data_IF_519284528866
#
_entry.id   IF_519284528866
#
_cell.length_a   1.000
_cell.length_b   1.000
_cell.length_c   1.000
_cell.angle_alpha   90.00
_cell.angle_beta   90.00
_cell.angle_gamma   90.00
#
_symmetry.space_group_name_H-M   'P 1'
#
loop_
_entity.id
_entity.type
_entity.pdbx_description
1 polymer ?
#
# COMPACT_ATOMS: atom_id res chain seq x y z
N UNK A 1 23.31 76.18 4.75
CA UNK A 1 22.45 75.84 5.70
C UNK A 1 21.32 74.84 5.81
N UNK A 2 21.31 73.88 5.83
CA UNK A 2 20.71 72.50 5.62
C UNK A 2 19.60 72.18 4.81
N UNK A 3 19.44 71.41 4.11
CA UNK A 3 19.19 69.84 4.44
C UNK A 3 19.65 68.45 3.57
N UNK A 4 20.11 67.73 3.47
CA UNK A 4 20.06 65.93 3.62
C UNK A 4 19.09 66.08 3.14
N UNK A 5 18.59 64.83 2.38
CA UNK A 5 17.99 63.55 2.82
C UNK A 5 18.27 62.30 1.44
N UNK A 6 18.69 61.21 1.73
CA UNK A 6 19.11 60.60 0.97
C UNK A 6 18.41 59.71 0.15
N UNK A 7 18.74 59.16 -1.31
CA UNK A 7 17.82 58.39 -2.01
C UNK A 7 17.73 56.87 -1.51
N UNK A 8 16.66 56.46 -1.51
CA UNK A 8 16.05 55.26 -1.16
C UNK A 8 16.58 54.17 -1.85
N UNK A 9 17.30 53.38 -1.40
CA UNK A 9 17.54 51.89 -2.35
C UNK A 9 16.82 50.90 -1.47
N UNK A 10 16.31 50.56 -3.13
CA UNK A 10 15.57 49.30 -3.29
C UNK A 10 15.94 48.07 -2.72
N UNK A 11 16.06 47.59 -1.47
CA UNK A 11 16.65 46.09 -1.25
C UNK A 11 15.51 45.43 -2.13
N UNK A 12 16.42 44.81 -3.47
CA UNK A 12 15.99 44.11 -3.74
C UNK A 12 16.42 42.54 -3.19
N UNK A 13 15.34 42.04 -2.49
CA UNK A 13 16.16 40.87 -1.24
C UNK A 13 15.66 39.43 -2.48
N UNK A 14 16.50 38.77 -3.07
CA UNK A 14 17.18 37.90 -3.73
C UNK A 14 16.93 36.75 -2.78
N UNK A 15 15.73 36.17 -3.13
CA UNK A 15 14.86 34.98 -2.60
C UNK A 15 15.61 34.02 -3.06
N UNK A 16 16.74 33.40 -2.43
CA UNK A 16 17.48 32.54 -2.32
C UNK A 16 16.87 31.25 -1.87
N UNK A 17 16.00 30.82 -2.16
CA UNK A 17 15.45 29.76 -1.97
C UNK A 17 14.88 28.73 -3.14
N UNK A 18 15.79 27.65 -3.34
CA UNK A 18 15.23 26.62 -4.98
C UNK A 18 13.95 26.20 -4.49
N UNK A 19 12.86 26.73 -4.96
CA UNK A 19 11.76 25.82 -5.07
C UNK A 19 11.94 24.65 -5.31
N UNK A 20 11.80 23.51 -4.54
CA UNK A 20 12.19 22.24 -4.70
C UNK A 20 11.41 21.99 -5.77
N UNK A 21 11.54 21.32 -6.85
CA UNK A 21 10.17 21.02 -7.62
C UNK A 21 9.33 20.02 -6.92
N UNK A 22 8.29 20.42 -6.99
CA UNK A 22 7.02 19.04 -6.56
C UNK A 22 7.29 17.94 -7.30
N UNK A 23 8.04 16.99 -6.25
CA UNK A 23 8.10 15.75 -7.11
C UNK A 23 7.09 15.71 -7.61
N UNK A 24 6.65 15.45 -8.61
CA UNK A 24 5.58 14.82 -9.24
C UNK A 24 5.10 13.30 -8.43
N UNK A 25 4.02 13.32 -7.84
CA UNK A 25 3.26 11.74 -7.63
C UNK A 25 3.31 10.90 -8.82
N UNK A 26 3.98 10.20 -8.95
CA UNK A 26 4.82 9.10 -9.73
C UNK A 26 3.86 7.93 -8.78
N UNK A 27 2.44 7.90 -9.32
CA UNK A 27 1.90 7.20 -9.43
C UNK A 27 2.26 5.39 -9.56
N UNK A 28 2.52 4.85 -8.51
CA UNK A 28 2.86 3.82 -7.99
C UNK A 28 2.04 2.89 -9.17
N UNK A 29 2.47 2.31 -9.95
CA UNK A 29 1.23 1.27 -10.61
C UNK A 29 1.27 0.22 -10.21
N UNK A 30 -0.13 -0.37 -9.81
CA UNK A 30 -0.50 -0.68 -8.24
C UNK A 30 0.56 -2.28 -8.40
N UNK A 31 1.09 -2.97 -7.34
CA UNK A 31 1.92 -4.06 -6.88
C UNK A 31 -0.16 -5.03 -6.82
N UNK A 32 0.37 -6.44 -7.93
CA UNK A 32 -0.31 -7.39 -8.76
C UNK A 32 0.79 -8.69 -7.17
N UNK A 33 -0.52 -9.03 -6.26
CA UNK A 33 -0.05 -10.63 -5.90
C UNK A 33 -1.15 -11.67 -6.76
N UNK A 34 -0.61 -12.74 -7.58
CA UNK A 34 -1.19 -13.80 -7.58
C UNK A 34 -1.67 -14.73 -6.53
N UNK A 35 -2.01 -15.67 -5.49
CA UNK A 35 -1.85 -16.80 -5.13
C UNK A 35 -2.66 -17.72 -5.51
N UNK A 36 -1.97 -18.75 -5.45
CA UNK A 36 -2.50 -19.81 -5.18
C UNK A 36 -3.47 -20.65 -4.42
N UNK A 37 -4.73 -21.19 -4.49
CA UNK A 37 -5.46 -21.88 -3.95
C UNK A 37 -4.98 -22.66 -2.40
N UNK A 38 -5.49 -22.87 -1.20
CA UNK A 38 -5.24 -23.77 -0.87
C UNK A 38 -5.93 -25.32 -0.41
N UNK A 39 -4.75 -26.01 -0.08
CA UNK A 39 -6.20 -27.40 0.41
C UNK A 39 -7.01 -27.29 1.86
N UNK A 40 -6.01 -26.78 2.92
CA UNK A 40 -6.63 -26.43 3.75
C UNK A 40 -7.82 -25.09 3.86
N UNK A 41 -8.82 -25.65 4.01
CA UNK A 41 -10.17 -24.62 4.21
C UNK A 41 -10.70 -24.87 5.20
N UNK A 42 -11.64 -23.74 5.86
CA UNK A 42 -12.97 -23.68 6.47
C UNK A 42 -13.87 -24.55 6.02
N UNK A 43 -14.76 -25.23 6.98
CA UNK A 43 -15.78 -26.16 6.78
C UNK A 43 -16.91 -25.27 6.19
N UNK A 44 -17.10 -24.45 6.03
CA UNK A 44 -18.34 -23.55 5.44
C UNK A 44 -18.02 -22.39 4.62
N UNK A 45 -18.84 -21.80 3.84
CA UNK A 45 -18.84 -20.80 2.95
C UNK A 45 -18.15 -19.48 3.39
N UNK A 46 -16.87 -18.99 2.59
CA UNK A 46 -16.98 -18.10 3.24
C UNK A 46 -16.04 -17.30 1.86
N UNK A 47 -15.59 -15.89 2.28
CA UNK A 47 -14.86 -15.09 1.30
C UNK A 47 -13.36 -15.87 1.21
N UNK A 48 -13.22 -16.19 -0.54
CA UNK A 48 -12.32 -16.64 -0.33
C UNK A 48 -10.96 -16.65 0.01
N UNK A 49 -10.40 -15.06 0.54
CA UNK A 49 -8.71 -14.58 1.39
C UNK A 49 -9.18 -15.70 2.53
N UNK A 50 -10.45 -15.78 3.02
CA UNK A 50 -11.22 -16.51 4.42
C UNK A 50 -11.03 -17.58 4.55
N UNK A 51 -11.69 -18.61 3.24
CA UNK A 51 -11.67 -19.90 3.27
C UNK A 51 -10.50 -20.41 3.63
N UNK A 52 -9.17 -19.81 2.44
CA UNK A 52 -7.82 -20.56 2.49
C UNK A 52 -7.22 -19.94 3.80
N UNK A 53 -6.69 -21.30 4.54
CA UNK A 53 -6.09 -21.36 5.79
C UNK A 53 -4.34 -21.83 6.01
N UNK A 54 -4.56 -22.00 4.96
CA UNK A 54 -3.22 -22.60 4.34
C UNK A 54 -1.51 -21.84 5.05
N UNK A 55 -0.29 -22.26 4.84
CA UNK A 55 0.93 -21.46 5.48
C UNK A 55 1.39 -20.23 4.97
N UNK A 56 0.95 -20.16 3.27
CA UNK A 56 1.08 -18.64 2.68
C UNK A 56 -0.32 -17.92 2.77
N UNK A 57 -1.40 -17.97 3.18
CA UNK A 57 -1.93 -17.00 3.64
C UNK A 57 -1.55 -16.80 5.42
N UNK A 58 -1.61 -17.40 5.77
CA UNK A 58 -0.66 -16.72 7.27
C UNK A 58 0.21 -16.25 6.86
N UNK A 59 0.91 -16.68 6.33
CA UNK A 59 2.28 -15.43 6.12
C UNK A 59 1.61 -14.79 5.08
N UNK A 60 0.83 -14.28 4.53
CA UNK A 60 0.34 -12.61 3.69
C UNK A 60 -0.67 -12.24 5.13
N UNK A 61 -1.06 -12.63 5.82
CA UNK A 61 -2.50 -12.21 6.97
C UNK A 61 -0.92 -11.70 7.73
N UNK A 62 0.23 -12.01 7.76
CA UNK A 62 1.06 -11.45 9.30
C UNK A 62 2.00 -10.39 8.60
N UNK A 63 1.73 -10.43 7.17
CA UNK A 63 2.72 -9.30 6.47
C UNK A 63 1.96 -7.93 5.92
N UNK A 64 0.75 -8.24 5.75
CA UNK A 64 -0.51 -7.26 5.28
C UNK A 64 -0.80 -6.12 5.94
N UNK A 65 -0.32 -5.07 5.59
CA UNK A 65 -0.94 -4.05 6.08
C UNK A 65 -1.44 -2.93 5.38
N UNK A 66 -2.20 -2.50 5.98
CA UNK A 66 -3.45 -1.46 5.69
C UNK A 66 -2.77 -0.02 4.86
N UNK A 67 -1.27 0.29 4.99
CA UNK A 67 -0.93 0.97 4.11
C UNK A 67 -0.19 0.85 3.01
N UNK A 68 -0.15 -0.72 2.55
CA UNK A 68 0.75 -1.26 1.48
C UNK A 68 -0.37 -2.23 1.16
N UNK A 69 -1.31 -2.21 0.51
CA UNK A 69 -2.33 -3.49 0.18
C UNK A 69 -2.23 -3.90 -0.87
N UNK A 70 -1.47 -4.95 -1.50
CA UNK A 70 -1.36 -4.93 -3.17
C UNK A 70 -2.93 -5.62 -3.48
N UNK A 71 -3.26 -4.83 -4.63
CA UNK A 71 -3.53 -6.08 -5.77
C UNK A 71 -3.89 -7.37 -5.53
N UNK A 72 -4.77 -7.97 -5.26
CA UNK A 72 -4.50 -9.76 -4.75
C UNK A 72 -5.78 -10.60 -5.79
N UNK A 73 -5.41 -11.42 -6.38
CA UNK A 73 -6.06 -12.28 -7.16
C UNK A 73 -5.97 -13.56 -6.40
N UNK A 74 -6.84 -14.51 -6.54
CA UNK A 74 -6.51 -15.83 -5.85
C UNK A 74 -6.35 -16.97 -7.10
N UNK A 75 -5.90 -17.81 -8.13
CA UNK A 75 -5.72 -19.10 -8.51
C UNK A 75 -6.42 -20.02 -7.65
N UNK A 76 -7.73 -21.05 -8.02
CA UNK A 76 -8.24 -21.83 -7.66
C UNK A 76 -8.67 -22.49 -8.65
N UNK A 77 -8.19 -24.03 -8.21
CA UNK A 77 -8.16 -25.21 -9.25
C UNK A 77 -9.25 -25.80 -9.94
N UNK A 78 -10.10 -25.38 -9.13
CA UNK A 78 -11.78 -25.35 -9.34
C UNK A 78 -12.37 -24.16 -10.08
N UNK A 79 -12.33 -23.06 -9.73
CA UNK A 79 -13.38 -21.67 -9.92
C UNK A 79 -12.38 -20.87 -11.16
N UNK A 80 -10.86 -21.56 -11.32
CA UNK A 80 -10.01 -20.37 -11.80
C UNK A 80 -9.68 -18.96 -10.99
N UNK A 81 -9.39 -18.27 -11.44
CA UNK A 81 -9.36 -16.36 -10.74
C UNK A 81 -10.13 -16.16 -9.82
N UNK A 82 -9.96 -15.68 -9.04
CA UNK A 82 -11.04 -15.41 -8.00
C UNK A 82 -10.97 -13.99 -7.42
N UNK A 83 -11.56 -13.07 -7.31
CA UNK A 83 -11.67 -11.90 -6.05
C UNK A 83 -11.67 -12.54 -4.68
N UNK A 84 -10.87 -11.49 -4.06
CA UNK A 84 -10.54 -12.03 -2.36
C UNK A 84 -11.78 -11.96 -1.48
N UNK A 85 -12.89 -11.63 -1.97
CA UNK A 85 -13.90 -10.98 -1.49
C UNK A 85 -15.08 -12.44 -1.89
N UNK A 86 -14.79 -12.70 -2.52
CA UNK A 86 -15.84 -14.05 -3.48
C UNK A 86 -15.98 -15.16 -2.71
N UNK A 87 -17.35 -15.16 -2.48
CA UNK A 87 -17.47 -16.02 -1.95
C UNK A 87 -18.11 -17.26 -2.44
N UNK A 88 -17.17 -18.54 -1.67
CA UNK A 88 -16.74 -20.09 -2.26
C UNK A 88 -17.34 -20.81 -1.26
N UNK A 89 -17.98 -22.02 -1.48
CA UNK A 89 -17.69 -23.44 -0.78
C UNK A 89 -16.56 -23.85 -0.42
N UNK A 90 -16.22 -24.64 0.73
CA UNK A 90 -15.36 -25.90 0.54
C UNK A 90 -15.35 -26.94 -0.50
N UNK A 91 -13.85 -27.02 -0.66
CA UNK A 91 -14.26 -28.37 -1.96
C UNK A 91 -12.38 -28.61 -2.30
N UNK A 92 -12.31 -30.01 -2.79
CA UNK A 92 -11.50 -30.48 -2.95
C UNK A 92 -10.69 -30.75 -4.27
N UNK A 93 -10.18 -30.12 -4.52
CA UNK A 93 -9.71 -30.52 -6.30
C UNK A 93 -8.20 -29.62 -6.08
N UNK A 94 -7.28 -30.72 -6.72
CA UNK A 94 -5.96 -29.93 -6.72
C UNK A 94 -5.03 -29.68 -8.03
N UNK A 95 -4.35 -28.67 -7.69
CA UNK A 95 -3.86 -28.29 -8.85
C UNK A 95 -2.80 -29.17 -9.86
N UNK A 96 -3.31 -30.12 -9.89
CA UNK A 96 -2.47 -31.29 -11.36
C UNK A 96 -2.15 -30.82 -12.29
N UNK A 97 -1.16 -31.08 -13.08
CA UNK A 97 -0.29 -30.56 -14.76
C UNK A 97 -1.63 -30.96 -15.93
N UNK A 98 -2.36 -32.30 -15.32
CA UNK A 98 -3.43 -32.28 -16.50
C UNK A 98 -4.73 -31.11 -16.25
N UNK A 99 -4.92 -30.12 -14.87
CA UNK A 99 -6.05 -29.68 -14.63
C UNK A 99 -5.00 -27.99 -15.07
N UNK A 100 -3.54 -27.82 -14.97
CA UNK A 100 -3.11 -26.70 -15.34
C UNK A 100 -3.61 -26.86 -16.80
N UNK A 101 -3.09 -27.55 -17.66
CA UNK A 101 -3.20 -27.79 -19.01
C UNK A 101 -4.89 -27.34 -19.26
N UNK A 102 -5.42 -28.08 -19.07
CA UNK A 102 -7.06 -27.66 -19.28
C UNK A 102 -7.39 -26.59 -18.75
N UNK A 103 -6.73 -26.14 -17.75
CA UNK A 103 -7.60 -24.38 -17.80
C UNK A 103 -6.66 -23.16 -18.86
N UNK A 104 -5.40 -23.81 -19.32
CA UNK A 104 -4.87 -23.05 -19.93
C UNK A 104 -5.23 -23.10 -21.59
N UNK A 105 -5.48 -24.20 -22.07
CA UNK A 105 -6.63 -24.35 -23.18
C UNK A 105 -7.79 -23.49 -23.03
N UNK A 106 -8.40 -22.99 -22.11
CA UNK A 106 -9.44 -22.65 -22.48
C UNK A 106 -9.25 -21.46 -20.91
N UNK A 107 -7.83 -20.46 -21.01
CA UNK A 107 -7.90 -19.59 -20.34
C UNK A 107 -8.56 -18.18 -20.21
N UNK A 108 -9.39 -18.25 -21.01
CA UNK A 108 -10.54 -16.88 -21.08
C UNK A 108 -11.46 -17.21 -20.47
N UNK A 109 -11.74 -18.16 -19.91
CA UNK A 109 -13.17 -19.05 -19.19
C UNK A 109 -12.73 -18.49 -17.87
N UNK A 110 -11.85 -18.68 -17.34
CA UNK A 110 -11.37 -18.52 -16.02
C UNK A 110 -10.58 -17.00 -15.40
N UNK A 111 -10.27 -16.54 -16.47
CA UNK A 111 -10.32 -14.40 -16.45
C UNK A 111 -11.21 -13.98 -15.71
N UNK A 112 -12.22 -14.48 -15.52
CA UNK A 112 -13.69 -13.58 -14.89
C UNK A 112 -13.44 -12.43 -14.10
N UNK A 113 -12.44 -12.42 -13.25
CA UNK A 113 -12.66 -10.98 -12.35
C UNK A 113 -12.49 -9.70 -13.04
N UNK A 114 -13.45 -9.07 -12.52
CA UNK A 114 -13.30 -7.49 -12.86
C UNK A 114 -12.22 -6.86 -11.75
N UNK A 115 -11.30 -8.06 -10.97
CA UNK A 115 -10.52 -6.73 -9.93
C UNK A 115 -8.91 -6.85 -10.57
N UNK A 116 -8.58 -7.47 -11.79
CA UNK A 116 -7.78 -7.44 -12.83
C UNK A 116 -7.54 -5.93 -13.05
N UNK A 117 -6.19 -5.29 -12.69
CA UNK A 117 -5.93 -3.81 -12.81
C UNK A 117 -5.62 -3.38 -14.01
N UNK A 118 -5.96 -2.54 -14.59
CA UNK A 118 -5.73 -2.22 -16.02
C UNK A 118 -4.43 -1.97 -16.28
N UNK A 119 -3.53 -1.25 -15.38
CA UNK A 119 -1.83 -1.16 -15.14
C UNK A 119 -1.07 -2.24 -13.81
N UNK A 120 -0.58 -2.49 -13.73
CA UNK A 120 0.78 -3.21 -13.06
C UNK A 120 1.78 -3.20 -12.91
N UNK A 121 2.59 -2.88 -11.21
CA UNK A 121 3.63 -2.44 -11.39
C UNK A 121 4.71 -3.62 -11.03
N UNK A 122 4.85 -4.01 -10.05
CA UNK A 122 5.00 -5.12 -9.28
C UNK A 122 4.38 -6.02 -9.47
N UNK A 123 4.55 -7.94 -9.62
CA UNK A 123 4.10 -8.90 -10.04
C UNK A 123 4.56 -9.83 -9.03
N UNK A 124 4.13 -10.58 -7.86
CA UNK A 124 4.34 -11.79 -7.13
C UNK A 124 3.44 -12.69 -7.41
N UNK A 125 3.85 -14.45 -7.98
CA UNK A 125 3.45 -15.21 -8.02
C UNK A 125 3.67 -16.20 -6.81
N UNK A 126 2.80 -15.92 -6.06
CA UNK A 126 2.90 -17.47 -4.89
C UNK A 126 1.79 -18.66 -5.27
N UNK A 127 2.79 -19.42 -5.09
CA UNK A 127 2.45 -20.63 -5.70
C UNK A 127 3.05 -21.91 -6.12
N UNK A 128 2.94 -23.42 -5.95
CA UNK A 128 3.55 -24.34 -6.82
C UNK A 128 3.49 -24.09 -7.98
N UNK A 129 4.43 -25.24 -8.66
CA UNK A 129 5.10 -24.91 -9.98
C UNK A 129 3.45 -25.05 -10.91
N UNK A 130 2.60 -25.82 -10.95
CA UNK A 130 1.71 -25.84 -11.94
C UNK A 130 0.73 -24.91 -11.56
N UNK A 131 0.53 -24.14 -10.45
CA UNK A 131 -0.41 -22.78 -10.50
C UNK A 131 0.53 -22.04 -11.01
N UNK A 132 1.78 -21.74 -10.60
CA UNK A 132 2.96 -19.82 -11.43
C UNK A 132 2.75 -20.52 -12.89
N UNK A 133 2.33 -21.29 -13.63
CA UNK A 133 1.97 -21.89 -15.28
C UNK A 133 1.19 -21.28 -15.38
N UNK A 134 0.00 -21.64 -14.98
CA UNK A 134 -1.28 -21.10 -15.12
C UNK A 134 -1.29 -19.84 -14.93
N UNK A 135 -1.00 -19.31 -13.91
CA UNK A 135 -0.95 -17.51 -13.42
C UNK A 135 0.21 -16.29 -14.59
N UNK A 136 1.31 -17.41 -15.10
CA UNK A 136 2.67 -16.71 -16.24
C UNK A 136 1.31 -16.71 -17.49
N UNK A 137 1.02 -17.57 -17.90
CA UNK A 137 -0.34 -17.55 -19.25
C UNK A 137 -0.81 -16.82 -19.14
N UNK A 138 -1.70 -16.98 -17.71
CA UNK A 138 -2.63 -15.23 -17.66
C UNK A 138 -2.25 -13.65 -17.90
N UNK A 139 -0.97 -13.34 -17.29
CA UNK A 139 -0.36 -12.44 -17.06
C UNK A 139 0.07 -11.64 -18.80
N UNK A 140 0.53 -13.29 -19.06
CA UNK A 140 1.25 -13.02 -20.78
C UNK A 140 -0.17 -12.78 -21.95
N UNK A 141 -1.82 -13.03 -21.22
CA UNK A 141 -2.76 -12.82 -22.20
C UNK A 141 -3.24 -11.79 -21.57
N UNK A 142 -2.93 -10.73 -20.62
CA UNK A 142 -3.51 -10.02 -20.14
C UNK A 142 -2.92 -8.89 -20.20
N UNK A 143 -1.46 -8.47 -20.17
CA UNK A 143 -0.30 -7.78 -20.37
C UNK A 143 0.92 -8.00 -21.14
N UNK A 144 0.66 -8.52 -22.27
CA UNK A 144 1.54 -8.98 -22.67
C UNK A 144 2.77 -10.04 -22.57
N UNK A 145 4.40 -9.95 -22.52
CA UNK A 145 5.08 -10.62 -22.32
C UNK A 145 6.24 -9.59 -21.33
N UNK A 146 6.18 -8.58 -21.98
CA UNK A 146 7.25 -7.38 -21.17
C UNK A 146 6.50 -7.17 -19.65
N UNK A 147 6.57 -7.84 -18.63
CA UNK A 147 5.86 -7.38 -17.29
C UNK A 147 7.51 -6.70 -16.32
N UNK A 148 6.82 -5.52 -15.58
CA UNK A 148 7.83 -4.77 -15.61
C UNK A 148 8.96 -5.57 -14.20
N UNK A 149 8.21 -5.85 -13.48
CA UNK A 149 9.03 -6.79 -12.70
C UNK A 149 8.24 -7.65 -11.58
N UNK A 150 8.93 -9.14 -12.25
CA UNK A 150 8.07 -10.30 -12.32
C UNK A 150 8.61 -11.15 -10.91
N UNK A 151 8.05 -11.07 -9.81
CA UNK A 151 8.66 -12.33 -8.79
C UNK A 151 8.15 -13.68 -8.89
N UNK A 152 8.66 -14.77 -8.40
CA UNK A 152 8.05 -16.07 -7.97
C UNK A 152 8.40 -16.60 -6.85
N UNK A 153 7.57 -17.41 -5.98
CA UNK A 153 7.93 -18.01 -5.05
C UNK A 153 8.89 -19.87 -5.72
N UNK A 154 9.72 -19.78 -5.02
CA UNK A 154 10.61 -21.01 -5.41
C UNK A 154 11.44 -21.77 -4.12
N UNK A 155 11.86 -22.92 -4.27
CA UNK A 155 12.18 -23.48 -3.53
C UNK A 155 11.20 -24.10 -2.70
N UNK A 156 11.46 -24.57 -1.30
CA UNK A 156 10.88 -25.04 -0.34
C UNK A 156 9.62 -24.36 0.51
N UNK A 157 8.45 -24.70 1.12
CA UNK A 157 7.71 -23.88 1.60
C UNK A 157 8.11 -23.00 2.56
N UNK A 158 9.53 -23.30 3.37
CA UNK A 158 9.67 -21.87 4.10
C UNK A 158 9.94 -20.57 3.61
N UNK A 159 11.49 -20.96 2.39
CA UNK A 159 11.57 -20.22 1.01
C UNK A 159 10.74 -19.61 0.54
N UNK A 160 9.64 -19.76 0.26
CA UNK A 160 8.48 -18.97 -0.46
C UNK A 160 7.84 -18.38 0.10
N UNK A 161 7.44 -18.81 2.03
CA UNK A 161 6.88 -18.05 2.68
C UNK A 161 7.98 -16.36 3.11
N UNK A 162 9.24 -16.64 3.29
CA UNK A 162 10.17 -15.93 3.47
C UNK A 162 9.96 -14.50 2.07
N UNK A 163 9.89 -15.36 0.60
CA UNK A 163 9.80 -14.50 -0.39
C UNK A 163 8.75 -13.72 -0.44
N UNK A 164 7.14 -14.54 -0.12
CA UNK A 164 6.10 -13.79 -0.28
C UNK A 164 5.97 -12.28 0.71
N UNK A 165 6.69 -12.24 2.23
CA UNK A 165 6.52 -11.83 3.21
C UNK A 165 7.76 -10.35 2.78
N UNK A 166 9.21 -10.69 2.52
CA UNK A 166 9.96 -9.90 1.63
C UNK A 166 8.86 -8.80 0.67
N UNK A 167 8.43 -9.37 -0.41
CA UNK A 167 7.81 -9.25 -1.78
C UNK A 167 6.52 -7.57 -1.13
N UNK A 168 5.68 -8.30 0.10
CA UNK A 168 4.87 -7.92 1.02
C UNK A 168 5.60 -6.23 1.58
N UNK A 169 6.85 -6.55 2.09
CA UNK A 169 7.64 -5.57 2.46
C UNK A 169 8.08 -4.59 1.97
N UNK A 170 8.71 -4.90 0.67
CA UNK A 170 8.67 -4.27 -0.32
C UNK A 170 7.82 -3.39 -0.80
N UNK A 171 6.67 -3.76 -0.56
CA UNK A 171 5.79 -2.62 -0.73
C UNK A 171 5.54 -1.24 0.30
N UNK A 172 6.32 -1.70 1.27
CA UNK A 172 5.96 -0.66 2.05
C UNK A 172 6.39 1.17 2.02
N UNK A 173 5.87 1.89 2.14
CA UNK A 173 6.45 3.53 2.21
C UNK A 173 7.49 3.58 2.52
N UNK A 174 8.57 4.54 1.91
CA UNK A 174 9.90 4.24 2.78
C UNK A 174 9.54 5.86 3.70
N UNK A 175 9.88 5.80 4.81
CA UNK A 175 10.56 7.06 5.46
C UNK A 175 12.30 7.70 4.91
N UNK A 176 11.33 9.11 4.47
CA UNK A 176 12.49 9.64 3.32
C UNK A 176 12.84 10.88 4.47
N UNK A 177 14.43 11.55 4.33
CA UNK A 177 14.59 12.52 5.13
C UNK A 177 14.56 12.80 6.78
N UNK A 178 15.92 11.69 7.38
CA UNK A 178 16.10 11.87 8.73
C UNK A 178 15.96 13.13 9.11
N UNK A 179 15.19 14.08 9.86
CA UNK A 179 15.23 15.57 10.76
C UNK A 179 15.48 15.33 11.84
N UNK A 180 15.38 14.35 12.60
CA UNK A 180 15.94 14.59 14.10
C UNK A 180 15.78 12.92 14.47
N UNK A 181 15.60 13.26 15.89
CA UNK A 181 15.15 11.97 16.86
C UNK A 181 14.40 12.62 18.23
N UNK A 182 13.48 11.69 18.70
CA UNK A 182 13.05 11.46 19.48
C UNK A 182 13.99 11.67 20.93
N UNK A 183 13.23 12.03 21.99
CA UNK A 183 14.59 11.95 23.57
C UNK A 183 14.78 10.23 23.40
N UNK A 184 13.60 9.22 22.93
CA UNK A 184 14.28 7.66 23.68
C UNK A 184 14.75 7.37 22.34
N UNK A 185 15.28 8.38 21.55
CA UNK A 185 16.15 7.56 20.36
C UNK A 185 15.70 7.58 18.97
N UNK A 186 14.49 7.16 18.86
CA UNK A 186 13.44 6.87 17.87
C UNK A 186 13.67 8.14 16.47
N UNK A 187 14.53 7.94 15.34
CA UNK A 187 14.61 8.69 14.37
C UNK A 187 13.02 9.65 14.01
N UNK A 188 13.56 10.26 13.76
CA UNK A 188 12.25 11.28 13.23
C UNK A 188 12.85 11.92 11.54
N UNK A 189 11.68 11.45 10.63
CA UNK A 189 11.77 11.91 9.49
C UNK A 189 10.26 13.13 8.66
N UNK A 190 10.79 13.73 7.36
CA UNK A 190 10.26 14.62 6.58
C UNK A 190 8.80 13.87 6.24
N UNK A 191 9.25 12.68 5.55
CA UNK A 191 8.19 11.85 4.81
C UNK A 191 7.91 10.34 5.23
N UNK A 192 6.99 9.94 4.71
CA UNK A 192 6.47 8.41 4.72
C UNK A 192 5.39 8.41 3.61
N UNK A 193 5.78 7.77 2.14
CA UNK A 193 4.51 8.29 1.66
C UNK A 193 4.25 9.23 0.84
N UNK A 194 3.33 9.30 0.69
CA UNK A 194 2.30 10.98 0.35
C UNK A 194 1.87 11.86 0.92
N UNK A 195 2.58 11.16 2.49
CA UNK A 195 2.49 12.26 4.46
C UNK A 195 3.43 12.70 4.51
N UNK A 196 4.15 14.21 4.12
CA UNK A 196 5.33 15.10 4.67
C UNK A 196 4.91 15.87 5.96
N UNK A 197 6.61 16.38 6.15
CA UNK A 197 5.99 17.62 7.11
C UNK A 197 5.61 18.69 6.61
N UNK A 198 4.64 19.82 6.82
CA UNK A 198 4.10 20.73 6.39
C UNK A 198 2.89 20.76 5.52
N UNK A 199 2.51 19.10 5.25
CA UNK A 199 1.25 18.96 4.42
C UNK A 199 -0.13 18.77 5.10
N UNK A 200 -0.95 19.34 4.92
CA UNK A 200 -2.68 19.61 5.70
C UNK A 200 -3.29 18.40 5.53
N UNK A 201 -3.60 17.53 6.17
CA UNK A 201 -4.12 16.25 5.82
C UNK A 201 -5.65 16.09 6.70
N UNK A 202 -6.61 15.57 6.35
CA UNK A 202 -7.73 15.25 6.85
C UNK A 202 -7.55 14.04 7.30
N UNK A 203 -7.45 14.29 8.87
CA UNK A 203 -8.09 13.50 9.61
C UNK A 203 -8.94 12.51 10.20
N UNK A 204 -8.85 11.26 9.83
CA UNK A 204 -10.19 10.58 10.15
C UNK A 204 -10.20 9.27 11.23
N UNK A 205 -10.27 9.10 12.30
CA UNK A 205 -9.92 7.94 13.33
C UNK A 205 -10.74 7.10 12.78
N UNK A 206 -9.63 5.53 12.03
CA UNK A 206 -10.12 4.72 12.00
C UNK A 206 -11.15 3.55 12.79
N UNK A 207 -10.74 3.66 14.07
CA UNK A 207 -10.91 3.29 15.46
C UNK A 207 -12.10 3.65 15.63
N UNK A 208 -12.61 5.42 15.59
CA UNK A 208 -13.67 5.61 15.76
C UNK A 208 -14.37 6.43 14.71
N UNK A 209 -14.97 5.86 13.84
CA UNK A 209 -15.68 6.47 12.85
C UNK A 209 -16.56 7.23 12.49
N UNK A 210 -17.61 7.46 14.00
CA UNK A 210 -18.49 8.08 14.49
C UNK A 210 -17.77 9.79 14.61
N UNK A 211 -16.41 10.25 15.06
CA UNK A 211 -16.07 10.67 15.19
C UNK A 211 -15.66 12.29 13.93
N UNK A 212 -16.19 13.31 13.68
CA UNK A 212 -15.98 14.06 12.88
C UNK A 212 -14.61 14.02 12.42
N UNK A 213 -14.29 14.19 10.57
CA UNK A 213 -13.29 14.72 10.31
C UNK A 213 -12.51 15.96 11.02
N UNK A 214 -11.31 15.89 10.77
CA UNK A 214 -10.75 17.21 11.37
C UNK A 214 -9.28 17.31 10.60
N UNK A 215 -9.07 18.44 10.34
CA UNK A 215 -7.59 18.96 9.46
C UNK A 215 -6.84 19.02 10.69
N UNK A 216 -5.60 18.65 9.92
CA UNK A 216 -4.09 18.06 10.41
C UNK A 216 -3.08 18.71 10.01
N UNK A 217 -2.23 19.21 10.63
CA UNK A 217 -1.14 19.88 10.17
C UNK A 217 0.17 18.67 9.90
N UNK A 218 0.66 18.10 9.35
CA UNK A 218 1.54 17.21 9.80
C UNK A 218 3.15 18.16 10.12
N UNK A 219 3.76 17.88 10.92
CA UNK A 219 4.66 18.50 11.88
C UNK A 219 5.90 17.53 11.55
N UNK A 220 5.40 16.07 11.36
CA UNK A 220 6.88 15.23 11.24
C UNK A 220 6.11 13.70 10.96
N UNK A 221 7.17 12.86 10.46
CA UNK A 221 6.56 11.18 11.29
C UNK A 221 7.80 10.01 11.30
N UNK A 222 7.75 9.46 12.31
CA UNK A 222 8.08 8.47 12.59
C UNK A 222 7.94 6.82 12.89
N UNK A 223 8.61 5.98 13.17
CA UNK A 223 8.08 4.43 12.86
C UNK A 223 7.71 4.15 14.32
N UNK A 224 6.25 4.52 14.99
CA UNK A 224 5.77 4.19 16.17
C UNK A 224 5.77 2.67 16.91
N UNK A 225 5.02 2.44 17.84
CA UNK A 225 4.78 1.41 18.68
C UNK A 225 3.57 0.15 17.69
N UNK A 226 3.07 1.22 17.03
CA UNK A 226 1.86 0.62 16.59
C UNK A 226 2.51 0.66 14.53
N UNK A 227 3.30 1.14 13.95
CA UNK A 227 3.91 1.18 12.69
C UNK A 227 3.51 2.94 12.65
N UNK A 228 3.71 3.21 11.81
CA UNK A 228 4.20 4.66 10.82
C UNK A 228 3.00 5.78 11.57
N UNK A 229 3.80 6.73 11.96
CA UNK A 229 3.21 7.43 12.95
C UNK A 229 3.17 9.30 12.42
N UNK A 230 2.36 9.94 12.44
CA UNK A 230 2.74 11.11 12.04
C UNK A 230 2.65 12.42 13.50
N UNK A 231 3.15 13.01 13.81
CA UNK A 231 3.11 14.34 14.65
C UNK A 231 2.43 14.73 14.41
N UNK A 232 0.81 15.41 14.46
CA UNK A 232 0.23 16.54 14.11
C UNK A 232 -0.18 17.30 14.80
N UNK A 233 -0.42 19.09 14.41
CA UNK A 233 -1.30 19.67 15.00
C UNK A 233 -3.12 19.48 14.42
N UNK A 234 -3.46 19.29 15.89
CA UNK A 234 -5.22 19.25 15.19
C UNK A 234 -5.88 20.53 15.92
N UNK A 235 -6.51 21.20 14.55
CA UNK A 235 -7.72 21.71 15.27
C UNK A 235 -8.77 21.19 15.75
N UNK A 236 -9.17 21.87 17.21
CA UNK A 236 -10.07 21.07 18.22
C UNK A 236 -11.14 22.54 18.46
N UNK A 237 -12.70 22.11 18.19
CA UNK A 237 -13.58 23.16 19.02
C UNK A 237 -13.72 22.99 20.75
N UNK A 238 -12.82 23.71 21.13
CA UNK A 238 -12.90 23.56 22.82
C UNK A 238 -13.78 24.60 23.83
N UNK A 239 -14.68 24.66 24.12
CA UNK A 239 -15.85 25.35 25.04
C UNK A 239 -15.95 26.70 24.00
N UNK A 240 -16.37 26.43 22.27
CA UNK A 240 -16.36 27.03 21.20
C UNK A 240 -15.40 28.04 20.88
N UNK A 241 -14.23 27.92 21.40
CA UNK A 241 -13.11 28.31 20.95
C UNK A 241 -12.24 27.05 19.76
N UNK A 242 -11.39 27.92 18.89
CA UNK A 242 -10.51 27.19 18.16
C UNK A 242 -9.20 26.67 18.79
N UNK A 243 -8.71 25.90 19.21
CA UNK A 243 -7.44 25.44 20.17
C UNK A 243 -6.49 24.29 18.95
N UNK A 244 -5.70 24.79 18.54
CA UNK A 244 -4.44 23.76 18.14
C UNK A 244 -3.63 22.74 19.23
N UNK A 245 -3.91 21.19 18.94
CA UNK A 245 -3.66 20.35 20.13
C UNK A 245 -2.92 19.94 18.77
N UNK A 246 -1.51 19.52 19.81
CA UNK A 246 -0.42 18.28 18.81
C UNK A 246 -1.09 16.76 19.36
N UNK A 247 -0.89 16.23 18.53
CA UNK A 247 -1.48 14.45 18.82
C UNK A 247 -0.31 13.57 17.90
N UNK A 248 -0.09 12.75 18.53
CA UNK A 248 0.24 11.50 17.38
C UNK A 248 -0.60 10.76 16.94
N UNK A 249 -1.48 10.44 15.74
CA UNK A 249 -1.73 9.69 15.05
C UNK A 249 -1.16 8.49 14.06
N UNK A 250 -2.03 7.69 13.92
CA UNK A 250 -1.85 6.81 12.24
C UNK A 250 -1.84 7.70 11.31
N UNK A 251 -0.37 7.41 10.58
CA UNK A 251 -0.55 7.69 9.56
C UNK A 251 -2.10 7.08 8.55
N UNK A 252 -2.22 5.92 8.86
CA UNK A 252 -3.47 5.52 8.01
C UNK A 252 -4.90 6.38 8.24
N UNK A 253 -4.57 6.99 9.26
CA UNK A 253 -5.60 8.04 9.93
C UNK A 253 -5.94 9.10 8.97
N UNK A 254 -4.54 9.42 8.05
CA UNK A 254 -4.71 10.82 7.21
C UNK A 254 -4.74 10.35 5.69
N UNK A 255 -5.60 11.29 5.32
CA UNK A 255 -5.68 11.87 3.84
C UNK A 255 -5.06 12.65 3.34
N UNK A 256 -3.89 12.87 2.70
CA UNK A 256 -3.30 14.15 2.15
C UNK A 256 -4.29 15.24 1.40
N UNK A 257 -4.61 16.51 1.73
CA UNK A 257 -5.37 17.12 1.10
C UNK A 257 -4.47 17.68 -0.16
N UNK A 258 -4.90 16.84 -1.49
CA UNK A 258 -4.09 17.16 -2.67
C UNK A 258 -4.73 18.98 -2.90
N UNK A 259 -3.54 19.61 -2.62
CA UNK A 259 -3.87 20.86 -3.23
C UNK A 259 -3.34 21.54 -4.75
N UNK A 260 -4.50 21.72 -5.52
CA UNK A 260 -4.14 21.90 -7.03
C UNK A 260 -2.52 23.19 -6.27
N UNK A 261 -1.83 23.08 -7.03
CA UNK A 261 -0.24 24.33 -6.58
C UNK A 261 -1.18 25.44 -7.15
N UNK A 262 -0.86 26.50 -6.30
CA UNK A 262 -1.24 27.71 -6.49
C UNK A 262 -0.11 28.40 -7.00
#
# INVERSE_FOLDING_TARGET
>A
MQRDTMPMLSTTQLSLIPTAPALCDEAVEPALLLMACSGSKLDRDARAIDLYRGVMYQSYRAHLRSDAVPRVLILSARHGFLEPDTEIAPYDQRMTRQRADQMMADLSSYLRPAAWPTRIGSVMLAGGAEYRRVMRAALARRYGHDLPVLQETCGGIGMQRSQLGAFLDELRPAFRDQIGRHANGTPVFRAYGRIQAGAIATLRYRAAPALPARQARVNSVFNGPSGPTADVEVEEFVRGRVKVCPRWVSVADLQPLIGEPA
#
